data_IF_906137532546
#
_entry.id   IF_906137532546
#
_cell.length_a   1.000
_cell.length_b   1.000
_cell.length_c   1.000
_cell.angle_alpha   90.00
_cell.angle_beta   90.00
_cell.angle_gamma   90.00
#
_symmetry.space_group_name_H-M   'P 1'
#
loop_
_entity.id
_entity.type
_entity.pdbx_description
1 polymer ?
#
# COMPACT_ATOMS: atom_id res chain seq x y z
N UNK A 1 -52.43 9.79 48.60
CA UNK A 1 -51.83 9.51 47.71
C UNK A 1 -50.37 9.42 47.93
N UNK A 2 -49.44 8.40 48.86
CA UNK A 2 -48.44 8.35 49.21
C UNK A 2 -47.57 7.74 48.30
N UNK A 3 -46.38 7.73 47.64
CA UNK A 3 -45.74 7.18 46.39
C UNK A 3 -44.72 6.03 47.40
N UNK A 4 -44.78 5.54 47.91
CA UNK A 4 -43.34 4.23 48.02
C UNK A 4 -42.77 4.30 46.85
N UNK A 5 -41.24 4.88 47.61
CA UNK A 5 -39.88 4.60 46.42
C UNK A 5 -39.62 3.19 47.24
N UNK A 6 -39.79 2.55 45.87
CA UNK A 6 -38.78 1.30 45.95
C UNK A 6 -37.24 1.40 46.16
N UNK A 7 -36.67 0.81 46.57
CA UNK A 7 -35.15 0.82 46.74
C UNK A 7 -34.65 -0.08 45.09
N UNK A 8 -33.83 0.20 44.49
CA UNK A 8 -33.37 -0.58 43.17
C UNK A 8 -32.43 -1.86 44.25
N UNK A 9 -32.61 -2.97 43.00
CA UNK A 9 -31.56 -4.08 43.27
C UNK A 9 -30.28 -3.82 43.53
N UNK A 10 -29.98 -4.20 44.21
CA UNK A 10 -28.09 -4.41 44.63
C UNK A 10 -27.34 -4.92 43.84
N UNK A 11 -26.46 -4.30 42.88
CA UNK A 11 -25.36 -4.64 42.11
C UNK A 11 -24.72 -5.95 42.42
N UNK A 12 -24.79 -7.21 42.14
CA UNK A 12 -24.07 -8.58 42.58
C UNK A 12 -22.37 -8.10 42.35
N UNK A 13 -22.24 -7.58 42.85
CA UNK A 13 -20.37 -8.22 42.89
C UNK A 13 -19.78 -9.05 42.45
N UNK A 14 -19.54 -9.20 41.14
CA UNK A 14 -18.51 -9.92 40.23
C UNK A 14 -17.96 -10.51 41.11
N UNK A 15 -16.92 -11.27 42.03
CA UNK A 15 -16.02 -11.83 42.31
C UNK A 15 -14.95 -11.72 41.29
N UNK A 16 -13.76 -11.32 41.13
CA UNK A 16 -12.21 -12.20 41.26
C UNK A 16 -11.83 -12.10 40.03
N UNK A 17 -11.91 -11.63 38.97
CA UNK A 17 -11.22 -11.65 37.77
C UNK A 17 -9.87 -11.33 38.10
N UNK A 18 -8.72 -11.89 38.22
CA UNK A 18 -7.59 -11.60 38.34
C UNK A 18 -6.64 -10.64 37.38
N UNK A 19 -6.45 -9.66 37.75
CA UNK A 19 -5.89 -8.51 36.60
C UNK A 19 -4.85 -9.59 35.81
N UNK A 20 -5.23 -9.89 34.28
CA UNK A 20 -4.58 -10.16 33.47
C UNK A 20 -2.85 -8.86 33.29
N UNK A 21 -2.63 -8.87 34.06
CA UNK A 21 -1.12 -8.04 34.50
C UNK A 21 -0.02 -8.41 33.35
N UNK A 22 -0.47 -9.39 31.91
CA UNK A 22 0.46 -9.41 31.10
C UNK A 22 0.60 -8.41 30.32
N UNK A 23 2.05 -7.63 30.68
CA UNK A 23 2.72 -7.08 29.40
C UNK A 23 2.83 -7.32 28.65
N UNK A 24 2.23 -7.06 27.14
CA UNK A 24 2.25 -6.95 25.70
C UNK A 24 3.54 -7.73 25.48
N UNK A 25 3.88 -8.86 25.19
CA UNK A 25 5.51 -8.86 25.14
C UNK A 25 5.83 -8.71 23.78
N UNK A 26 6.34 -7.16 23.32
CA UNK A 26 7.10 -7.19 22.80
C UNK A 26 8.08 -8.08 21.88
N UNK A 27 7.01 -8.07 21.20
CA UNK A 27 7.17 -9.09 19.61
C UNK A 27 8.58 -8.62 19.41
N UNK A 28 9.33 -9.30 19.62
CA UNK A 28 10.79 -9.05 19.46
C UNK A 28 10.86 -8.81 17.48
N UNK A 29 10.96 -7.77 16.85
CA UNK A 29 10.97 -7.67 15.11
C UNK A 29 11.44 -8.85 14.66
N UNK A 30 11.26 -9.82 13.44
CA UNK A 30 12.02 -11.14 12.70
C UNK A 30 13.05 -10.76 12.35
N UNK A 31 13.31 -9.35 11.72
CA UNK A 31 14.23 -8.97 11.28
C UNK A 31 15.35 -9.01 12.20
N UNK A 32 15.49 -8.60 13.12
CA UNK A 32 16.03 -8.53 14.30
C UNK A 32 16.91 -9.39 14.89
N UNK A 33 15.63 -10.24 14.88
CA UNK A 33 15.25 -11.53 15.78
C UNK A 33 16.61 -12.84 14.80
N UNK A 34 16.64 -12.66 13.34
CA UNK A 34 17.00 -13.41 12.57
C UNK A 34 18.62 -14.01 12.72
N UNK A 35 19.09 -15.56 12.90
CA UNK A 35 19.75 -15.87 13.20
C UNK A 35 20.85 -15.71 12.09
N UNK A 36 20.65 -15.04 10.65
CA UNK A 36 21.04 -15.32 9.92
C UNK A 36 21.92 -13.67 9.77
N UNK A 37 23.07 -13.27 9.77
CA UNK A 37 23.85 -11.87 9.48
C UNK A 37 23.61 -11.30 8.72
N UNK A 38 23.05 -11.39 7.62
CA UNK A 38 22.81 -10.87 6.38
C UNK A 38 21.37 -10.04 6.53
N UNK A 39 20.60 -10.95 7.12
CA UNK A 39 18.85 -10.46 7.66
C UNK A 39 18.79 -8.97 7.72
N UNK A 40 19.70 -8.49 8.82
CA UNK A 40 19.46 -7.05 8.94
C UNK A 40 19.85 -5.98 7.62
N UNK A 41 20.89 -6.24 6.59
CA UNK A 41 20.95 -5.73 5.73
C UNK A 41 19.97 -5.43 4.88
N UNK A 42 18.81 -6.87 4.68
CA UNK A 42 18.10 -6.72 3.45
C UNK A 42 17.38 -5.23 3.46
N UNK A 43 17.11 -4.75 4.82
CA UNK A 43 16.56 -3.18 4.83
C UNK A 43 17.52 -2.15 3.82
N UNK A 44 18.66 -2.10 4.49
CA UNK A 44 19.31 -0.89 3.45
C UNK A 44 19.69 -0.80 1.94
N UNK A 45 19.85 -2.42 2.04
CA UNK A 45 19.98 -2.77 0.72
C UNK A 45 18.42 -2.25 -0.67
N UNK A 46 17.84 -2.81 0.36
CA UNK A 46 16.38 -2.28 -0.37
C UNK A 46 15.78 -1.12 -0.43
N UNK A 47 16.49 -0.21 0.77
CA UNK A 47 16.24 0.72 0.63
C UNK A 47 17.00 1.76 -0.33
N UNK A 48 18.61 1.71 -0.79
CA UNK A 48 19.11 2.40 -1.55
C UNK A 48 19.08 1.90 -2.53
N UNK A 49 18.37 0.35 -3.00
CA UNK A 49 17.74 0.22 -4.17
C UNK A 49 16.93 0.90 -5.08
N UNK A 50 15.78 0.76 -3.77
CA UNK A 50 14.65 1.10 -3.99
C UNK A 50 15.05 2.82 -4.12
N UNK A 51 15.58 3.47 -3.56
CA UNK A 51 15.66 4.91 -3.65
C UNK A 51 16.39 5.90 -4.58
N UNK A 52 17.39 4.53 -5.39
CA UNK A 52 18.41 4.60 -6.46
C UNK A 52 17.83 4.58 -7.80
N UNK A 53 16.41 3.48 -7.89
CA UNK A 53 15.86 3.42 -8.68
C UNK A 53 14.51 4.61 -8.63
N UNK A 54 14.16 4.97 -7.93
CA UNK A 54 13.11 5.99 -7.68
C UNK A 54 13.68 7.36 -8.53
N UNK A 55 15.18 7.75 -7.82
CA UNK A 55 15.72 8.83 -8.64
C UNK A 55 16.19 8.55 -10.08
N UNK A 56 16.65 7.19 -10.66
CA UNK A 56 17.03 7.31 -11.93
C UNK A 56 15.34 7.01 -12.43
N UNK A 57 14.04 6.52 -12.32
CA UNK A 57 13.20 6.70 -12.78
C UNK A 57 12.82 8.67 -12.94
N UNK A 58 12.87 9.10 -12.24
CA UNK A 58 12.49 10.31 -11.60
C UNK A 58 13.32 11.12 -13.12
N UNK A 59 14.35 11.06 -12.90
CA UNK A 59 16.09 11.69 -13.50
C UNK A 59 16.14 11.51 -14.94
N UNK A 60 16.03 10.23 -15.23
CA UNK A 60 16.63 9.42 -16.91
C UNK A 60 15.40 8.81 -17.01
N UNK A 61 14.25 8.05 -16.87
CA UNK A 61 12.99 8.15 -17.71
C UNK A 61 12.51 8.89 -18.06
N UNK A 62 11.87 8.69 -19.84
CA UNK A 62 10.33 9.65 -20.10
C UNK A 62 9.26 9.83 -18.59
N UNK A 63 8.96 10.65 -18.54
CA UNK A 63 7.67 11.56 -18.28
C UNK A 63 6.52 11.70 -18.99
N UNK A 64 5.37 10.51 -19.29
CA UNK A 64 4.94 10.17 -20.45
C UNK A 64 3.56 9.27 -19.80
N UNK A 65 2.49 9.68 -20.30
CA UNK A 65 1.35 8.71 -20.23
C UNK A 65 1.53 7.25 -20.82
N UNK A 66 2.04 7.39 -21.92
CA UNK A 66 2.94 5.89 -22.20
C UNK A 66 4.36 5.49 -21.95
N UNK A 67 4.47 4.15 -22.44
CA UNK A 67 5.03 3.18 -22.23
C UNK A 67 5.24 2.82 -23.22
N UNK A 68 6.86 3.68 -23.99
CA UNK A 68 7.07 3.49 -25.07
C UNK A 68 8.16 2.49 -25.01
N UNK A 69 8.62 1.62 -24.18
CA UNK A 69 9.64 0.77 -23.85
C UNK A 69 9.24 -0.31 -22.48
N UNK A 70 8.94 -1.32 -22.76
CA UNK A 70 8.75 -2.65 -22.23
C UNK A 70 10.19 -2.66 -21.06
N UNK A 71 11.17 -2.28 -21.33
CA UNK A 71 12.07 -1.97 -19.66
C UNK A 71 11.69 -0.63 -19.02
N UNK A 72 11.20 0.08 -19.26
CA UNK A 72 10.91 1.46 -18.37
C UNK A 72 9.92 1.01 -17.85
N UNK A 73 8.78 0.34 -17.59
CA UNK A 73 7.92 -0.78 -17.00
C UNK A 73 8.15 -1.23 -16.27
N UNK A 74 9.88 -2.42 -16.46
CA UNK A 74 10.68 -2.97 -15.67
C UNK A 74 11.56 -2.18 -14.43
N UNK A 75 11.92 -1.29 -14.93
CA UNK A 75 12.74 -0.48 -14.55
C UNK A 75 11.85 -0.04 -13.43
N UNK A 76 10.73 0.54 -13.28
CA UNK A 76 9.46 1.45 -12.83
C UNK A 76 8.99 0.35 -11.37
N UNK A 77 8.72 -0.94 -11.72
CA UNK A 77 8.36 -2.23 -11.10
C UNK A 77 9.21 -2.67 -10.25
N UNK A 78 10.97 -2.80 -10.68
CA UNK A 78 11.81 -3.00 -9.52
C UNK A 78 12.19 -1.76 -8.81
N UNK A 79 12.20 -0.75 -9.05
CA UNK A 79 12.46 0.27 -7.79
C UNK A 79 10.97 0.43 -7.00
N UNK A 80 9.87 0.52 -7.60
CA UNK A 80 8.44 -0.02 -6.49
C UNK A 80 8.62 -1.02 -6.05
N UNK A 81 9.21 -2.53 -6.42
CA UNK A 81 9.50 -3.44 -5.21
C UNK A 81 10.61 -3.62 -4.45
N UNK A 82 11.69 -2.89 -4.87
CA UNK A 82 12.72 -2.17 -3.82
C UNK A 82 12.20 -1.57 -2.73
N UNK A 83 11.43 -0.74 -2.92
CA UNK A 83 10.62 0.59 -1.94
C UNK A 83 9.62 -0.66 -1.16
N UNK A 84 8.59 -1.32 -1.83
CA UNK A 84 7.78 -2.06 -0.89
C UNK A 84 8.97 -3.37 0.27
N UNK A 85 9.47 -3.81 -0.12
CA UNK A 85 10.45 -4.35 0.49
C UNK A 85 11.46 -3.57 1.60
N UNK A 86 11.77 -2.75 1.21
CA UNK A 86 12.50 -1.68 1.89
C UNK A 86 11.59 -1.44 3.69
N UNK A 87 10.12 -0.98 3.36
CA UNK A 87 9.39 -0.04 4.04
C UNK A 87 8.86 -1.76 4.72
N UNK A 88 8.86 -3.19 4.03
CA UNK A 88 8.62 -4.20 4.94
C UNK A 88 9.47 -4.92 5.52
N UNK A 89 10.92 -4.96 5.41
CA UNK A 89 11.97 -5.31 6.29
C UNK A 89 12.61 -3.79 7.46
N UNK A 90 11.63 -2.75 7.25
CA UNK A 90 12.00 -2.01 8.12
C UNK A 90 12.47 -2.71 9.40
N UNK A 91 13.72 -2.38 10.55
CA UNK A 91 13.86 -3.00 11.32
C UNK A 91 13.20 -2.71 12.56
N UNK A 92 12.78 -1.45 12.77
CA UNK A 92 12.43 -0.83 13.95
C UNK A 92 11.20 -0.51 14.16
N UNK A 93 10.22 -1.14 13.64
CA UNK A 93 8.70 -0.92 14.35
C UNK A 93 8.19 -0.23 15.20
N UNK A 94 7.80 0.56 15.50
CA UNK A 94 6.91 0.91 16.60
C UNK A 94 6.25 1.95 16.78
N UNK A 95 4.91 2.19 17.30
CA UNK A 95 3.93 2.99 17.14
C UNK A 95 4.06 4.43 17.57
N UNK A 96 5.68 4.89 18.13
CA UNK A 96 5.97 6.15 18.60
C UNK A 96 6.78 6.64 17.24
N UNK A 97 7.07 6.01 16.12
CA UNK A 97 7.59 6.32 14.92
C UNK A 97 6.44 7.14 14.19
N UNK A 98 5.00 7.14 14.49
CA UNK A 98 4.17 7.48 13.71
C UNK A 98 4.00 8.89 13.18
N UNK A 99 4.87 10.01 13.60
CA UNK A 99 5.31 11.11 13.43
C UNK A 99 5.99 11.13 12.03
N UNK A 100 6.48 9.83 11.51
CA UNK A 100 6.98 9.85 10.22
C UNK A 100 6.13 9.84 8.97
N UNK A 101 4.89 9.43 9.41
CA UNK A 101 3.62 9.92 8.63
C UNK A 101 3.86 11.30 8.15
N UNK A 102 4.09 12.08 9.04
CA UNK A 102 3.86 13.58 8.73
C UNK A 102 4.10 13.89 7.40
N UNK A 103 5.71 13.31 7.47
CA UNK A 103 6.57 13.45 5.95
C UNK A 103 6.34 13.38 4.62
N UNK A 104 5.43 11.81 4.25
CA UNK A 104 4.37 11.85 3.30
C UNK A 104 2.98 13.04 2.70
N UNK A 105 3.05 13.64 4.12
CA UNK A 105 1.35 14.12 4.29
C UNK A 105 2.03 15.25 3.65
N UNK A 106 2.84 16.33 4.65
CA UNK A 106 3.26 17.26 4.13
C UNK A 106 4.15 17.42 2.44
N UNK A 107 4.45 16.03 2.13
CA UNK A 107 5.00 16.15 0.66
C UNK A 107 3.53 16.09 -0.31
N UNK A 108 2.78 15.33 -0.28
CA UNK A 108 1.45 15.10 -0.70
C UNK A 108 1.10 16.27 -0.65
N UNK A 109 0.38 17.13 -0.04
CA UNK A 109 -0.79 18.29 0.38
C UNK A 109 0.57 19.62 -0.19
N UNK A 110 1.76 19.64 0.14
CA UNK A 110 2.33 20.79 -0.06
C UNK A 110 2.93 21.02 -1.46
N UNK A 111 3.10 19.71 -1.84
CA UNK A 111 3.36 19.46 -3.61
C UNK A 111 3.04 18.57 -4.52
N UNK A 112 2.36 17.57 -4.27
CA UNK A 112 1.69 17.13 -5.60
C UNK A 112 0.41 17.03 -5.58
N UNK A 113 -0.26 17.24 -5.12
CA UNK A 113 -2.03 17.69 -4.62
C UNK A 113 -2.19 18.91 -5.84
N UNK A 114 -1.47 19.92 -4.95
CA UNK A 114 -1.46 21.27 -5.83
C UNK A 114 -0.78 21.26 -7.31
N UNK A 115 0.22 20.42 -7.29
CA UNK A 115 1.27 20.70 -8.70
C UNK A 115 -0.07 19.52 -9.58
N UNK A 116 -0.94 18.81 -9.37
CA UNK A 116 -2.09 17.99 -9.41
C UNK A 116 -3.13 19.41 -9.94
N UNK A 117 -3.75 19.52 -8.87
CA UNK A 117 -4.89 20.59 -9.08
C UNK A 117 -4.15 21.87 -10.15
N UNK A 118 -2.83 22.01 -10.35
CA UNK A 118 -2.78 23.41 -10.87
C UNK A 118 -2.83 23.20 -12.64
N UNK A 119 -2.30 21.84 -12.85
CA UNK A 119 -2.65 20.94 -14.34
C UNK A 119 -4.01 20.88 -14.56
N UNK A 120 -4.85 20.75 -13.40
CA UNK A 120 -6.34 20.50 -14.21
C UNK A 120 -6.96 21.71 -13.70
N UNK A 121 -6.52 22.46 -13.06
CA UNK A 121 -7.43 24.01 -13.35
C UNK A 121 -6.81 25.26 -14.10
N UNK A 122 -5.60 24.92 -14.15
CA UNK A 122 -4.92 26.31 -14.77
C UNK A 122 -4.17 25.74 -16.38
N UNK A 123 -3.97 24.72 -16.85
CA UNK A 123 -3.18 24.18 -17.45
C UNK A 123 -4.13 22.88 -18.12
N UNK A 124 -5.33 23.02 -18.56
CA UNK A 124 -5.88 22.18 -18.90
C UNK A 124 -5.24 21.01 -20.37
N UNK A 125 -4.32 21.51 -21.25
CA UNK A 125 -3.65 21.66 -22.32
C UNK A 125 -2.32 20.38 -21.55
N UNK A 126 -2.25 20.65 -20.71
CA UNK A 126 -1.18 19.38 -20.18
C UNK A 126 -1.90 18.59 -19.03
N UNK A 127 -3.35 18.96 -18.48
CA UNK A 127 -4.26 17.82 -18.08
C UNK A 127 -4.52 16.65 -18.64
N UNK A 128 -4.23 16.69 -20.29
CA UNK A 128 -4.15 15.36 -21.01
C UNK A 128 -3.13 14.81 -21.43
N UNK A 129 -2.20 15.90 -20.96
CA UNK A 129 -0.73 15.59 -21.25
C UNK A 129 -0.07 15.13 -20.03
N UNK A 130 1.37 14.52 -20.29
CA UNK A 130 2.46 13.61 -19.18
C UNK A 130 2.61 14.08 -18.57
N UNK A 131 2.41 15.08 -17.96
CA UNK A 131 2.77 15.59 -16.95
C UNK A 131 1.60 15.29 -15.74
N UNK A 132 0.44 15.63 -15.86
CA UNK A 132 -0.28 15.26 -14.91
C UNK A 132 -0.35 13.89 -14.39
N UNK A 133 -0.63 13.30 -15.77
CA UNK A 133 -0.43 11.29 -15.33
C UNK A 133 0.82 10.84 -14.86
N UNK A 134 1.91 11.62 -14.62
CA UNK A 134 3.32 11.32 -14.28
C UNK A 134 2.95 11.68 -12.50
N UNK A 135 2.37 12.49 -11.98
CA UNK A 135 2.00 13.33 -11.02
C UNK A 135 0.37 12.27 -10.46
N UNK A 136 -0.12 12.06 -11.29
CA UNK A 136 -0.90 11.36 -10.61
C UNK A 136 -0.26 9.29 -10.06
N UNK A 137 -0.18 9.18 -11.48
CA UNK A 137 0.11 7.75 -11.45
C UNK A 137 1.51 7.00 -11.01
N UNK A 138 2.96 8.07 -11.33
CA UNK A 138 4.21 7.82 -10.71
C UNK A 138 4.07 7.83 -9.39
N UNK A 139 3.48 9.01 -8.98
CA UNK A 139 3.89 9.73 -7.58
C UNK A 139 2.69 9.35 -7.14
N UNK A 140 1.41 9.79 -6.79
CA UNK A 140 0.63 9.97 -5.75
C UNK A 140 0.09 8.62 -5.65
N UNK A 141 0.03 7.64 -6.56
CA UNK A 141 -0.82 6.35 -6.71
C UNK A 141 -0.14 5.59 -5.89
N UNK A 142 1.22 5.07 -6.21
CA UNK A 142 2.19 4.48 -5.77
C UNK A 142 3.04 4.58 -4.22
N UNK A 143 2.67 6.11 -4.31
CA UNK A 143 3.01 7.24 -2.95
C UNK A 143 2.23 6.72 -2.10
N UNK A 144 0.64 6.65 -2.15
CA UNK A 144 -0.86 5.96 -1.61
C UNK A 144 -0.15 4.94 -1.06
N UNK A 145 0.43 3.96 -1.78
CA UNK A 145 0.30 2.71 -1.63
C UNK A 145 1.30 2.21 -0.55
N UNK A 146 2.74 2.89 -0.65
CA UNK A 146 3.92 2.97 0.02
C UNK A 146 3.38 3.69 1.48
N UNK A 147 2.60 4.11 1.37
CA UNK A 147 2.44 5.30 2.78
C UNK A 147 1.95 4.40 3.61
N UNK A 148 0.57 3.39 2.86
CA UNK A 148 -0.19 2.91 3.75
C UNK A 148 0.38 1.56 4.45
N UNK A 149 1.35 0.43 3.33
CA UNK A 149 2.39 -0.29 3.60
C UNK A 149 3.50 0.60 4.84
N UNK A 150 4.06 1.74 4.91
CA UNK A 150 4.60 1.98 6.15
C UNK A 150 4.21 2.54 7.13
N UNK A 151 2.96 2.98 7.20
CA UNK A 151 1.57 2.78 8.42
C UNK A 151 1.80 1.66 9.38
N UNK A 152 1.56 0.40 7.75
CA UNK A 152 1.12 -0.59 8.74
C UNK A 152 2.32 -0.84 9.69
N UNK A 153 3.73 -0.99 8.50
CA UNK A 153 4.96 -1.27 9.28
C UNK A 153 5.19 -1.03 10.56
N UNK A 154 5.24 0.79 10.22
CA UNK A 154 6.05 1.61 12.05
C UNK A 154 4.76 1.08 12.77
N UNK A 155 3.29 0.85 12.49
CA UNK A 155 2.16 0.28 13.81
C UNK A 155 2.56 -0.92 14.26
N UNK A 156 3.65 -1.71 13.91
CA UNK A 156 4.26 -3.22 14.13
C UNK A 156 3.62 -4.04 13.45
N UNK A 157 2.92 -4.15 12.21
CA UNK A 157 2.55 -5.07 11.26
C UNK A 157 3.80 -5.66 11.28
N UNK A 158 3.53 -6.90 10.39
CA UNK A 158 4.57 -7.81 10.17
C UNK A 158 5.14 -7.54 8.60
N UNK A 159 6.36 -7.99 8.42
CA UNK A 159 6.86 -7.73 7.16
C UNK A 159 5.64 -8.76 5.97
N UNK A 160 5.65 -9.88 6.33
CA UNK A 160 4.63 -10.41 4.93
C UNK A 160 3.40 -9.99 5.26
N UNK A 161 2.70 -9.35 6.09
CA UNK A 161 1.04 -8.62 5.95
C UNK A 161 1.61 -7.54 5.45
N UNK A 162 2.76 -6.36 5.38
CA UNK A 162 2.96 -4.97 4.79
C UNK A 162 3.07 -5.52 3.49
N UNK A 163 4.35 -6.50 3.34
CA UNK A 163 4.44 -7.31 1.90
C UNK A 163 2.81 -7.12 0.95
N UNK A 164 1.41 -7.99 1.70
CA UNK A 164 0.70 -8.49 0.82
C UNK A 164 -0.22 -6.45 0.94
N UNK A 165 -0.19 -5.77 1.78
CA UNK A 165 -0.96 -4.46 1.72
C UNK A 165 -0.22 -3.61 0.61
N UNK A 166 1.31 -3.61 0.16
CA UNK A 166 1.99 -2.65 -0.70
C UNK A 166 1.13 -3.80 -2.40
N UNK A 167 1.26 -4.84 -2.40
CA UNK A 167 1.21 -5.68 -3.54
C UNK A 167 0.19 -5.48 -3.92
N UNK A 168 -1.62 -5.80 -2.75
CA UNK A 168 -2.33 -5.86 -3.13
C UNK A 168 -3.12 -3.93 -3.67
N UNK A 169 -2.34 -3.31 -2.75
CA UNK A 169 -2.23 -1.61 -3.06
C UNK A 169 -1.97 -1.39 -4.72
N UNK A 170 -1.40 -1.85 -4.85
CA UNK A 170 -0.56 -1.53 -6.41
C UNK A 170 -1.23 -2.58 -7.57
N UNK A 171 -2.09 -3.54 -7.19
CA UNK A 171 -2.83 -4.49 -8.10
C UNK A 171 -4.36 -3.68 -7.85
N UNK A 172 -5.20 -3.40 -7.49
CA UNK A 172 -5.96 -2.46 -7.16
C UNK A 172 -6.09 -1.19 -7.80
N UNK A 173 -4.91 -0.37 -7.98
CA UNK A 173 -4.46 0.67 -8.35
C UNK A 173 -4.40 0.09 -10.30
N UNK A 174 -4.08 -0.79 -10.32
CA UNK A 174 -4.03 -1.24 -12.40
C UNK A 174 -5.03 -1.91 -12.24
N UNK A 175 -6.08 -2.41 -11.72
CA UNK A 175 -7.07 -3.23 -12.07
C UNK A 175 -8.23 -2.67 -12.82
N UNK A 176 -8.15 -1.15 -13.10
CA UNK A 176 -9.30 -0.50 -13.30
C UNK A 176 -10.30 0.07 -12.82
N UNK A 177 -9.82 -0.86 -11.44
CA UNK A 177 -10.93 0.14 -10.68
C UNK A 177 -11.14 1.29 -10.22
N UNK A 178 -10.15 2.36 -10.91
CA UNK A 178 -10.11 3.69 -10.71
C UNK A 178 -11.08 4.05 -11.60
N UNK A 179 -10.81 3.53 -13.15
CA UNK A 179 -11.56 4.14 -14.07
C UNK A 179 -12.30 3.80 -14.16
N UNK A 180 -13.00 2.89 -13.38
CA UNK A 180 -14.35 2.29 -12.91
C UNK A 180 -15.08 3.51 -11.92
N UNK A 181 -14.45 3.38 -11.30
CA UNK A 181 -14.97 4.59 -10.00
C UNK A 181 -14.93 6.12 -10.67
N UNK A 182 -13.93 6.73 -11.35
CA UNK A 182 -14.42 7.82 -11.78
C UNK A 182 -15.35 8.23 -12.71
N UNK A 183 -16.12 7.16 -13.12
CA UNK A 183 -17.19 7.10 -13.99
C UNK A 183 -18.63 6.70 -13.20
N UNK A 184 -18.46 6.37 -12.06
CA UNK A 184 -19.57 6.00 -10.89
C UNK A 184 -19.97 7.54 -10.07
N UNK A 185 -18.96 7.80 -9.80
CA UNK A 185 -18.66 8.96 -8.72
C UNK A 185 -19.03 10.04 -9.36
N UNK A 186 -18.23 10.53 -10.49
CA UNK A 186 -18.74 11.78 -10.95
C UNK A 186 -19.76 11.92 -11.37
N UNK A 187 -20.52 12.69 -11.90
CA UNK A 187 -21.41 13.29 -12.44
C UNK A 187 -21.42 13.16 -14.36
N UNK A 188 -20.78 12.25 -14.72
CA UNK A 188 -20.21 12.62 -16.00
C UNK A 188 -21.25 11.22 -17.05
N UNK A 189 -21.35 11.60 -18.35
CA UNK A 189 -21.66 10.03 -19.13
C UNK A 189 -20.64 9.03 -19.13
N UNK A 190 -21.25 8.16 -18.70
CA UNK A 190 -20.17 6.75 -19.43
C UNK A 190 -20.01 6.45 -20.37
N UNK A 191 -19.12 6.54 -20.80
CA UNK A 191 -18.32 6.49 -22.20
C UNK A 191 -18.95 4.93 -22.97
N UNK A 192 -18.98 4.72 -24.02
CA UNK A 192 -18.45 3.57 -24.87
C UNK A 192 -17.27 2.70 -24.56
N UNK A 193 -15.90 3.47 -24.37
CA UNK A 193 -15.05 2.85 -24.89
C UNK A 193 -14.20 3.80 -23.56
N UNK A 194 -12.66 3.23 -22.79
CA UNK A 194 -12.34 3.28 -22.07
C UNK A 194 -10.77 3.36 -22.50
N UNK A 195 -9.70 4.40 -22.77
CA UNK A 195 -8.46 4.18 -23.02
C UNK A 195 -7.10 4.65 -21.84
N UNK A 196 -7.41 3.63 -21.22
CA UNK A 196 -6.60 3.30 -20.18
C UNK A 196 -4.58 3.04 -20.29
N UNK A 197 -3.55 3.82 -20.26
CA UNK A 197 -2.81 2.89 -21.23
C UNK A 197 -2.00 1.37 -20.11
N UNK A 198 -2.78 1.35 -18.86
CA UNK A 198 -2.55 0.33 -18.16
C UNK A 198 -3.15 -1.03 -18.35
N UNK A 199 -4.74 -1.03 -19.05
CA UNK A 199 -5.40 -1.77 -19.74
C UNK A 199 -5.18 -2.32 -20.93
N UNK A 200 -4.99 -0.86 -22.07
CA UNK A 200 -4.39 -1.40 -22.89
C UNK A 200 -3.52 -2.32 -23.87
N UNK A 201 -2.14 -2.54 -22.81
CA UNK A 201 -1.11 -3.13 -22.85
C UNK A 201 -1.73 -4.64 -23.17
N UNK A 202 -2.17 -4.95 -22.10
CA UNK A 202 -3.01 -6.44 -21.94
C UNK A 202 -3.97 -6.27 -22.98
N UNK A 203 -5.28 -5.21 -23.32
CA UNK A 203 -5.61 -5.73 -24.29
C UNK A 203 -5.99 -5.31 -26.00
N UNK A 204 -4.64 -4.79 -26.24
CA UNK A 204 -3.88 -4.38 -27.72
C UNK A 204 -4.84 -3.17 -27.97
N UNK A 205 -5.83 -2.60 -27.04
CA UNK A 205 -6.07 -0.97 -27.63
C UNK A 205 -7.53 -0.88 -26.34
N UNK A 206 -8.07 0.36 -26.65
CA UNK A 206 -9.20 0.66 -25.98
C UNK A 206 -9.93 -0.44 -26.00
N UNK A 207 -10.95 -0.45 -24.89
CA UNK A 207 -12.13 -1.04 -24.54
C UNK A 207 -13.07 -0.59 -24.37
N UNK A 208 -14.04 -1.75 -24.32
CA UNK A 208 -15.70 -1.07 -23.59
C UNK A 208 -15.90 -1.03 -22.00
N UNK A 209 -16.11 0.28 -21.70
CA UNK A 209 -17.16 0.13 -20.26
C UNK A 209 -17.46 -0.91 -19.49
N UNK A 210 -18.56 -1.57 -20.12
CA UNK A 210 -18.54 -3.23 -19.64
C UNK A 210 -17.16 -4.13 -19.42
N UNK A 211 -16.36 -4.27 -20.51
CA UNK A 211 -15.04 -5.25 -20.56
C UNK A 211 -13.88 -4.62 -19.23
N UNK A 212 -14.30 -3.19 -19.31
CA UNK A 212 -13.40 -2.85 -18.30
C UNK A 212 -13.61 -2.97 -17.00
N UNK A 213 -15.26 -3.16 -16.57
CA UNK A 213 -15.91 -3.83 -15.04
C UNK A 213 -15.50 -5.39 -15.23
N UNK A 214 -15.38 -6.08 -16.25
CA UNK A 214 -15.02 -7.71 -16.52
C UNK A 214 -13.31 -7.41 -15.58
N UNK A 215 -12.67 -6.56 -16.19
CA UNK A 215 -10.91 -6.73 -16.18
C UNK A 215 -10.57 -6.49 -14.62
N UNK A 216 -11.68 -5.28 -14.24
CA UNK A 216 -11.46 -4.86 -13.06
C UNK A 216 -11.87 -6.40 -11.87
N UNK A 217 -12.94 -6.62 -12.09
CA UNK A 217 -13.45 -7.70 -11.17
C UNK A 217 -12.47 -9.27 -11.16
N UNK A 218 -11.62 -9.35 -12.23
CA UNK A 218 -10.56 -10.18 -13.12
C UNK A 218 -9.67 -9.69 -11.67
N UNK A 219 -9.62 -9.43 -11.24
CA UNK A 219 -7.86 -8.70 -10.32
C UNK A 219 -8.94 -9.23 -9.25
N UNK A 220 -9.87 -9.26 -8.18
CA UNK A 220 -10.79 -9.61 -7.33
C UNK A 220 -9.93 -11.28 -6.82
N UNK A 221 -10.15 -12.38 -7.49
CA UNK A 221 -9.13 -13.32 -7.24
C UNK A 221 -7.72 -13.08 -7.06
N UNK A 222 -6.99 -12.74 -7.67
CA UNK A 222 -5.64 -12.03 -7.29
C UNK A 222 -5.13 -11.66 -5.65
N UNK A 223 -5.98 -10.54 -6.00
CA UNK A 223 -5.75 -9.13 -4.38
C UNK A 223 -6.10 -10.74 -3.51
N UNK A 224 -7.66 -11.59 -3.25
CA UNK A 224 -7.50 -12.83 -2.38
C UNK A 224 -6.52 -13.53 -2.25
N UNK A 225 -6.14 -14.14 -2.86
CA UNK A 225 -4.87 -15.08 -3.45
C UNK A 225 -3.84 -14.64 -2.43
N UNK A 226 -3.17 -13.20 -2.94
CA UNK A 226 -2.03 -13.06 -2.29
C UNK A 226 -2.52 -12.48 -0.76
N UNK A 227 -3.40 -12.11 -0.49
CA UNK A 227 -4.37 -12.07 1.08
C UNK A 227 -3.55 -13.21 1.47
N UNK A 228 -4.45 -14.75 0.83
CA UNK A 228 -3.71 -15.61 2.04
C UNK A 228 -2.84 -16.10 1.75
N UNK A 229 -1.90 -15.56 0.80
CA UNK A 229 -0.37 -16.10 0.75
C UNK A 229 0.19 -16.17 2.38
N UNK A 230 1.42 -16.94 2.87
CA UNK A 230 1.58 -17.32 4.03
C UNK A 230 2.95 -16.92 4.31
N UNK A 231 2.94 -15.50 3.74
CA UNK A 231 4.19 -14.38 3.30
C UNK A 231 5.33 -14.60 4.72
N UNK A 232 4.93 -14.20 6.14
CA UNK A 232 5.15 -14.22 7.52
C UNK A 232 5.86 -15.60 7.49
N UNK A 233 5.49 -17.30 7.20
CA UNK A 233 6.03 -18.23 7.32
C UNK A 233 6.79 -18.39 6.59
N UNK A 234 7.04 -17.60 5.17
CA UNK A 234 7.78 -18.04 4.11
C UNK A 234 8.80 -17.29 4.73
N UNK A 235 9.16 -16.34 4.87
CA UNK A 235 9.66 -15.25 5.05
C UNK A 235 10.56 -15.49 6.72
N UNK A 236 9.86 -15.85 7.94
CA UNK A 236 10.43 -16.48 8.89
C UNK A 236 11.37 -17.43 8.73
N UNK A 237 10.94 -18.43 7.80
CA UNK A 237 12.19 -19.58 7.35
C UNK A 237 13.13 -19.00 6.33
N UNK A 238 12.76 -17.95 5.87
CA UNK A 238 13.94 -17.60 4.73
C UNK A 238 15.68 -16.76 5.84
N UNK A 239 14.52 -16.26 7.21
CA UNK A 239 15.35 -15.68 7.91
C UNK A 239 15.92 -16.27 9.05
N UNK A 240 15.85 -17.79 9.16
CA UNK A 240 15.87 -18.28 9.94
C UNK A 240 15.20 -18.49 11.44
N UNK A 241 14.34 -17.18 11.75
CA UNK A 241 13.22 -17.72 12.15
C UNK A 241 12.65 -18.78 12.79
N UNK A 242 12.51 -19.71 13.88
CA UNK A 242 11.95 -20.80 14.00
C UNK A 242 10.39 -20.23 14.38
N UNK A 243 9.64 -21.46 14.07
CA UNK A 243 8.63 -20.80 13.79
C UNK A 243 7.71 -20.63 15.27
N UNK A 244 7.65 -19.85 15.83
CA UNK A 244 6.78 -19.49 16.99
C UNK A 244 5.34 -20.21 16.36
N UNK A 245 5.60 -21.23 17.76
CA UNK A 245 4.86 -22.23 17.78
C UNK A 245 4.59 -23.45 17.05
N UNK A 246 5.07 -24.33 16.59
CA UNK A 246 5.45 -25.44 15.91
C UNK A 246 5.00 -26.73 17.45
N UNK A 247 4.43 -27.61 16.81
CA UNK A 247 4.22 -28.80 18.22
C UNK A 247 5.84 -29.73 18.05
N UNK A 248 6.51 -29.58 19.33
CA UNK A 248 7.62 -30.64 19.57
C UNK A 248 6.66 -32.52 19.39
#
# INVERSE_FOLDING_TARGET
>A
MTVERGNPPSLGLLKGGAPVTGRPRHRRDVVLSSERAWAPHLWWIALAAGAAGAAFVWLATPHGREIDAVWELGVKLLAFACLCAAIAFFPWSSPRLHWLMYAPFVFFTGYVIPRISYFYYMDAARAQGDSFYTHLYLLLYPGLVLTVAAAHRLGGGTPGNCLKVAVNGIVIVFSGFLDVMWQLVNPIPIPETIDAPHITIFTGGPISFGATILFTLAHLPVVIGIGLLPLDRWIGRLLGAAPAGGPQ
#
